data_IF_976727276134
#
_entry.id   IF_976727276134
#
_cell.length_a   1.000
_cell.length_b   1.000
_cell.length_c   1.000
_cell.angle_alpha   90.00
_cell.angle_beta   90.00
_cell.angle_gamma   90.00
#
_symmetry.space_group_name_H-M   'P 1'
#
loop_
_entity.id
_entity.type
_entity.pdbx_description
1 polymer ?
#
# COMPACT_ATOMS: atom_id res chain seq x y z
N UNK A 1 -30.16 -14.80 39.38
CA UNK A 1 -28.74 -14.43 38.82
C UNK A 1 -28.23 -15.60 37.42
N UNK A 2 -28.66 -17.09 37.12
CA UNK A 2 -28.49 -17.87 36.51
C UNK A 2 -28.95 -17.47 35.19
N UNK A 3 -29.94 -16.64 35.03
CA UNK A 3 -30.73 -16.01 34.09
C UNK A 3 -30.10 -14.47 33.52
N UNK A 4 -29.59 -13.89 34.07
CA UNK A 4 -28.82 -12.64 33.87
C UNK A 4 -27.17 -13.00 33.16
N UNK A 5 -26.92 -13.78 33.77
CA UNK A 5 -25.50 -14.54 32.84
C UNK A 5 -25.51 -14.89 31.62
N UNK A 6 -26.51 -15.55 31.26
CA UNK A 6 -26.75 -16.53 30.10
C UNK A 6 -27.11 -15.01 28.82
N UNK A 7 -27.86 -14.06 29.88
CA UNK A 7 -27.85 -13.21 28.60
C UNK A 7 -27.21 -12.06 28.22
N UNK A 8 -26.48 -11.92 29.12
CA UNK A 8 -24.53 -10.83 28.89
C UNK A 8 -24.18 -12.01 27.74
N UNK A 9 -23.65 -13.23 27.65
CA UNK A 9 -22.74 -14.39 27.08
C UNK A 9 -23.49 -13.84 25.33
N UNK A 10 -24.76 -13.84 25.61
CA UNK A 10 -25.42 -13.54 24.29
C UNK A 10 -25.43 -11.92 23.38
N UNK A 11 -25.42 -11.38 23.89
CA UNK A 11 -24.99 -9.66 23.48
C UNK A 11 -23.39 -9.72 22.87
N UNK A 12 -22.55 -10.66 23.48
CA UNK A 12 -21.05 -10.23 23.17
C UNK A 12 -20.39 -10.68 21.55
N UNK A 13 -21.77 -11.74 20.86
CA UNK A 13 -21.45 -11.91 19.65
C UNK A 13 -21.88 -11.27 18.64
N UNK A 14 -22.19 -9.58 18.95
CA UNK A 14 -22.75 -9.30 17.85
C UNK A 14 -22.48 -8.12 16.87
N UNK A 15 -20.68 -7.87 17.27
CA UNK A 15 -19.36 -7.61 16.56
C UNK A 15 -18.41 -8.26 15.62
N UNK A 16 -18.41 -9.28 15.64
CA UNK A 16 -17.61 -10.37 14.95
C UNK A 16 -17.51 -9.50 13.35
N UNK A 17 -16.21 -9.14 13.01
CA UNK A 17 -15.49 -8.54 12.01
C UNK A 17 -15.74 -9.78 10.85
N UNK A 18 -16.60 -9.72 9.77
CA UNK A 18 -16.66 -10.64 9.19
C UNK A 18 -16.00 -10.70 7.51
N UNK A 19 -15.69 -11.61 6.55
CA UNK A 19 -15.21 -11.08 5.37
C UNK A 19 -16.49 -10.62 4.19
N UNK A 20 -17.28 -10.56 4.93
CA UNK A 20 -18.67 -9.74 3.54
C UNK A 20 -18.38 -8.32 4.25
N UNK A 21 -17.98 -8.33 5.52
CA UNK A 21 -17.60 -6.55 5.80
C UNK A 21 -16.43 -6.35 5.53
N UNK A 22 -15.51 -7.11 4.72
CA UNK A 22 -14.32 -6.57 4.06
C UNK A 22 -14.77 -6.17 2.91
N UNK A 23 -15.40 -6.84 2.23
CA UNK A 23 -15.77 -7.23 0.49
C UNK A 23 -17.15 -5.81 0.49
N UNK A 24 -17.49 -5.37 1.06
CA UNK A 24 -18.86 -4.53 1.63
C UNK A 24 -18.18 -3.42 1.25
N UNK A 25 -17.34 -3.15 2.47
CA UNK A 25 -16.11 -2.03 2.62
C UNK A 25 -15.29 -1.73 1.24
N UNK A 26 -14.97 -2.50 0.75
CA UNK A 26 -13.89 -2.21 -0.63
C UNK A 26 -14.78 -1.71 -1.93
N UNK A 27 -15.81 -3.08 -1.67
CA UNK A 27 -16.77 -1.83 -2.83
C UNK A 27 -17.79 -0.83 -2.58
N UNK A 28 -17.46 -0.19 -1.73
CA UNK A 28 -17.90 1.38 -0.90
C UNK A 28 -16.51 2.02 -1.23
N UNK A 29 -15.11 1.65 -1.70
CA UNK A 29 -13.95 2.45 -1.98
C UNK A 29 -13.61 2.49 0.01
N UNK A 30 -13.80 1.96 0.61
CA UNK A 30 -13.25 2.44 2.09
C UNK A 30 -11.96 1.25 2.16
N UNK A 31 -10.67 1.69 1.36
CA UNK A 31 -9.25 0.57 1.38
C UNK A 31 -9.56 0.88 2.55
N UNK A 32 -8.68 1.91 3.35
CA UNK A 32 -8.05 1.82 4.81
C UNK A 32 -8.77 0.73 6.12
N UNK A 33 -10.40 0.88 6.03
CA UNK A 33 -10.73 -0.10 7.13
C UNK A 33 -10.47 -1.60 5.96
N UNK A 34 -10.81 -1.62 4.74
CA UNK A 34 -9.99 -3.27 4.58
C UNK A 34 -8.90 -3.51 4.45
N UNK A 35 -7.66 -3.26 4.24
CA UNK A 35 -6.54 -2.79 4.47
C UNK A 35 -6.13 -3.25 6.37
N UNK A 36 -6.91 -2.45 7.21
CA UNK A 36 -6.83 -2.39 8.64
C UNK A 36 -7.12 -3.60 8.90
N UNK A 37 -8.23 -4.21 8.81
CA UNK A 37 -9.15 -5.08 9.53
C UNK A 37 -9.19 -6.02 8.54
N UNK A 38 -8.21 -6.68 7.24
CA UNK A 38 -7.74 -7.52 6.47
C UNK A 38 -6.63 -7.82 7.18
N UNK A 39 -5.97 -7.30 7.67
CA UNK A 39 -4.59 -7.63 8.39
C UNK A 39 -5.09 -8.53 9.86
N UNK A 40 -6.37 -8.05 10.49
CA UNK A 40 -6.80 -9.13 11.70
C UNK A 40 -7.51 -9.97 11.39
N UNK A 41 -8.25 -10.11 9.71
CA UNK A 41 -9.03 -11.25 9.58
C UNK A 41 -7.75 -12.13 8.38
N UNK A 42 -6.41 -11.60 8.65
CA UNK A 42 -5.86 -12.33 7.63
C UNK A 42 -5.79 -13.48 7.57
N UNK A 43 -5.70 -14.24 8.68
CA UNK A 43 -5.79 -15.90 8.84
C UNK A 43 -7.27 -16.81 7.98
N UNK A 44 -8.52 -15.89 7.74
CA UNK A 44 -9.61 -16.65 7.12
C UNK A 44 -9.06 -16.28 6.05
N UNK A 45 -8.82 -14.91 5.42
CA UNK A 45 -8.55 -14.23 3.85
C UNK A 45 -7.48 -15.27 3.27
N UNK A 46 -6.47 -15.46 3.45
CA UNK A 46 -5.27 -16.22 3.22
C UNK A 46 -5.66 -17.83 2.35
N UNK A 47 -6.71 -18.03 2.43
CA UNK A 47 -7.37 -19.35 1.99
C UNK A 47 -7.85 -18.70 0.60
N UNK A 48 -8.53 -18.08 0.25
CA UNK A 48 -8.65 -17.41 -1.08
C UNK A 48 -7.79 -16.44 -1.68
N UNK A 49 -7.14 -16.74 -2.67
CA UNK A 49 -6.08 -15.87 -3.37
C UNK A 49 -7.19 -14.56 -3.76
N UNK A 50 -8.58 -14.45 -3.95
CA UNK A 50 -8.72 -13.45 -4.86
C UNK A 50 -9.37 -12.20 -3.36
N UNK A 51 -9.48 -13.27 -2.10
CA UNK A 51 -9.49 -12.02 -1.50
C UNK A 51 -8.68 -11.77 -0.68
N UNK A 52 -7.39 -12.43 -0.98
CA UNK A 52 -6.00 -12.08 -0.89
C UNK A 52 -5.69 -11.13 -2.02
N UNK A 53 -5.88 -10.67 -2.84
CA UNK A 53 -5.84 -9.69 -3.73
C UNK A 53 -6.55 -8.44 -3.89
N UNK A 54 -7.89 -8.16 -3.25
CA UNK A 54 -8.09 -7.46 -2.66
C UNK A 54 -7.96 -6.88 -1.17
N UNK A 55 -7.22 -7.49 -0.53
CA UNK A 55 -6.79 -6.65 0.61
C UNK A 55 -5.49 -6.23 0.35
N UNK A 56 -4.52 -6.99 -0.63
CA UNK A 56 -3.35 -6.19 -0.87
C UNK A 56 -4.02 -5.01 -1.59
N UNK A 57 -4.51 -4.90 -2.72
CA UNK A 57 -4.92 -3.32 -3.62
C UNK A 57 -5.68 -2.62 -2.55
N UNK A 58 -6.43 -2.90 -1.63
CA UNK A 58 -7.23 -1.95 -0.51
C UNK A 58 -5.55 -1.78 -0.07
N UNK A 59 -4.89 -2.29 0.49
CA UNK A 59 -3.44 -1.62 1.56
C UNK A 59 -2.69 -0.70 0.24
N UNK A 60 -2.72 -1.01 -0.99
CA UNK A 60 -1.92 -0.29 -1.82
C UNK A 60 -2.52 1.19 -1.76
N UNK A 61 -4.01 1.07 -2.19
CA UNK A 61 -5.15 2.27 -2.10
C UNK A 61 -5.23 3.72 -1.11
N UNK A 62 -4.82 2.69 0.10
CA UNK A 62 -4.48 3.43 0.99
C UNK A 62 -3.35 3.64 1.73
N UNK A 63 -2.33 3.51 1.03
CA UNK A 63 -0.41 3.54 1.35
C UNK A 63 -0.49 3.08 2.32
N UNK A 64 -0.36 1.97 2.60
CA UNK A 64 0.13 0.53 3.17
C UNK A 64 1.09 -0.01 2.68
N UNK A 65 1.86 0.26 1.95
CA UNK A 65 2.22 -0.72 0.83
C UNK A 65 3.21 -1.88 1.81
N UNK A 66 3.56 -1.34 2.72
CA UNK A 66 4.72 -2.66 3.78
C UNK A 66 3.58 -4.13 4.07
N UNK A 67 1.87 -3.75 3.77
CA UNK A 67 1.51 -4.73 4.03
C UNK A 67 0.87 -6.02 3.16
N UNK A 68 1.86 -5.76 1.95
CA UNK A 68 2.04 -6.57 0.79
C UNK A 68 3.20 -7.38 0.85
N UNK A 69 3.96 -7.44 2.27
CA UNK A 69 4.69 -8.20 2.35
C UNK A 69 4.72 -9.76 2.31
N UNK A 70 3.76 -10.04 2.80
CA UNK A 70 2.71 -11.19 3.25
C UNK A 70 1.76 -11.59 1.91
N UNK A 71 1.18 -10.70 1.32
CA UNK A 71 0.25 -11.40 0.05
C UNK A 71 1.26 -11.56 -1.05
N UNK A 72 2.34 -11.20 -1.03
CA UNK A 72 3.29 -11.59 -2.10
C UNK A 72 3.43 -13.03 -2.30
N UNK A 73 3.93 -13.60 -1.12
CA UNK A 73 4.32 -14.65 -0.57
C UNK A 73 3.22 -15.82 -0.47
N UNK A 74 1.82 -15.51 -0.67
CA UNK A 74 0.42 -16.57 -1.03
C UNK A 74 0.13 -16.39 -2.03
N UNK A 75 -0.17 -15.52 -3.18
CA UNK A 75 -0.08 -15.30 -4.48
C UNK A 75 0.52 -16.68 -5.35
N UNK A 76 0.36 -17.40 -5.79
CA UNK A 76 1.10 -17.96 -6.74
C UNK A 76 0.55 -19.14 -7.08
N UNK A 77 -0.85 -19.76 -7.02
CA UNK A 77 -1.11 -20.83 -7.63
C UNK A 77 -1.91 -20.24 -8.99
N UNK A 78 -3.10 -19.28 -8.61
CA UNK A 78 -3.58 -18.99 -10.02
C UNK A 78 -2.72 -17.82 -11.07
N UNK A 79 -2.89 -17.92 -12.43
CA UNK A 79 -2.35 -17.03 -13.41
C UNK A 79 -2.57 -15.52 -12.78
N UNK A 80 -4.15 -15.43 -12.48
CA UNK A 80 -4.11 -13.88 -11.69
C UNK A 80 -3.31 -13.53 -10.65
N UNK A 81 -3.29 -14.53 -9.57
CA UNK A 81 -2.64 -14.55 -8.60
C UNK A 81 -1.21 -14.14 -8.69
N UNK A 82 -0.44 -14.82 -9.80
CA UNK A 82 1.01 -14.74 -9.99
C UNK A 82 1.39 -13.43 -10.55
N UNK A 83 0.05 -12.94 -11.65
CA UNK A 83 0.08 -11.42 -12.00
C UNK A 83 0.49 -10.26 -10.90
N UNK A 84 -0.46 -10.72 -9.79
CA UNK A 84 -0.89 -9.87 -9.04
C UNK A 84 0.21 -9.76 -8.08
N UNK A 85 0.77 -10.77 -7.21
CA UNK A 85 2.12 -11.09 -7.11
C UNK A 85 3.69 -10.46 -7.55
N UNK A 86 3.49 -10.39 -8.84
CA UNK A 86 4.69 -9.38 -9.35
C UNK A 86 3.99 -8.02 -9.24
N UNK A 87 3.26 -7.66 -9.66
CA UNK A 87 2.91 -6.55 -9.41
C UNK A 87 2.98 -6.11 -7.87
N UNK A 88 2.55 -6.77 -6.88
CA UNK A 88 2.75 -6.28 -5.89
C UNK A 88 4.07 -6.19 -5.14
N UNK A 89 5.06 -7.22 -5.66
CA UNK A 89 6.53 -7.24 -5.62
C UNK A 89 7.43 -6.42 -5.79
N UNK A 90 6.70 -5.63 -7.38
CA UNK A 90 7.48 -4.45 -7.82
C UNK A 90 7.51 -3.39 -7.64
N UNK A 91 6.27 -2.52 -6.77
CA UNK A 91 6.01 -1.98 -5.99
C UNK A 91 6.83 -1.66 -4.26
N UNK A 92 6.52 -2.80 -3.62
CA UNK A 92 7.25 -3.02 -2.62
C UNK A 92 8.94 -2.86 -2.59
N UNK A 93 9.29 -3.52 -3.92
CA UNK A 93 10.79 -3.17 -4.09
C UNK A 93 10.82 -1.73 -4.26
N UNK A 94 10.35 -1.45 -5.08
CA UNK A 94 10.60 -0.06 -5.65
C UNK A 94 10.67 0.85 -4.27
N UNK A 95 9.19 0.65 -3.45
CA UNK A 95 9.28 1.50 -2.03
C UNK A 95 10.43 1.63 -1.57
N UNK A 96 11.52 0.35 -1.29
CA UNK A 96 12.22 -0.13 -0.32
C UNK A 96 13.95 0.26 -1.03
N UNK A 97 13.92 0.38 -2.36
CA UNK A 97 15.21 0.80 -2.81
C UNK A 97 15.63 2.59 -2.74
N UNK A 98 13.75 3.42 -3.21
CA UNK A 98 13.25 4.79 -2.97
C UNK A 98 14.01 5.18 -1.14
N UNK A 99 13.41 4.20 -0.19
CA UNK A 99 13.27 4.54 0.97
C UNK A 99 15.14 4.06 1.20
N UNK A 100 16.00 2.98 0.88
CA UNK A 100 17.15 2.72 0.87
C UNK A 100 18.15 4.15 0.57
N UNK A 101 17.86 4.55 -0.40
CA UNK A 101 18.83 5.81 -1.08
C UNK A 101 18.57 7.10 -0.53
N UNK A 102 16.91 7.31 -0.34
CA UNK A 102 16.57 9.10 0.31
C UNK A 102 17.30 8.38 1.98
N UNK A 103 16.82 7.69 2.56
CA UNK A 103 17.36 8.25 3.73
C UNK A 103 18.81 7.36 4.58
N UNK A 104 19.17 6.39 3.44
CA UNK A 104 20.68 6.04 4.18
C UNK A 104 21.71 6.11 3.01
N UNK A 105 21.44 6.92 2.12
CA UNK A 105 22.47 7.47 0.83
C UNK A 105 22.80 6.35 0.23
N UNK A 106 21.91 5.57 0.11
CA UNK A 106 22.23 4.00 -0.92
C UNK A 106 22.56 4.20 -2.09
N UNK A 107 23.38 3.89 -3.34
CA UNK A 107 23.27 4.22 -4.51
C UNK A 107 23.37 3.64 -5.28
N UNK A 108 21.94 2.96 -6.56
CA UNK A 108 22.19 1.95 -7.25
C UNK A 108 22.39 2.23 -8.59
N UNK A 109 23.78 1.41 -9.08
CA UNK A 109 24.57 1.93 -10.12
C UNK A 109 23.20 0.86 -11.16
N UNK A 110 23.07 1.34 -12.97
CA UNK A 110 22.68 0.75 -13.65
C UNK A 110 20.98 -0.16 -13.34
N UNK A 111 20.44 0.32 -12.50
CA UNK A 111 19.23 -0.30 -12.20
C UNK A 111 17.98 -0.33 -12.98
N UNK A 112 17.85 -1.36 -13.69
CA UNK A 112 16.23 -1.14 -14.75
C UNK A 112 15.15 -2.04 -14.16
N UNK A 113 14.26 -1.27 -13.75
CA UNK A 113 12.77 -2.19 -13.47
C UNK A 113 12.02 -2.18 -14.18
N UNK A 114 11.05 -3.09 -14.28
CA UNK A 114 9.75 -2.83 -14.68
C UNK A 114 8.85 -1.51 -14.19
N UNK A 115 8.06 -0.55 -14.66
CA UNK A 115 7.26 0.42 -14.44
C UNK A 115 6.26 0.12 -14.47
N UNK A 116 5.01 0.29 -12.93
CA UNK A 116 3.83 0.04 -13.42
C UNK A 116 3.03 1.50 -13.38
N UNK A 117 1.52 1.33 -13.17
CA UNK A 117 0.47 2.82 -13.53
C UNK A 117 0.31 3.03 -11.97
N UNK A 118 1.65 2.88 -11.08
CA UNK A 118 1.13 2.81 -9.57
C UNK A 118 2.24 4.23 -9.38
N UNK A 119 1.87 5.35 -9.02
CA UNK A 119 2.53 6.82 -8.66
C UNK A 119 3.92 6.42 -8.45
N UNK A 120 3.92 5.51 -7.45
CA UNK A 120 5.86 5.38 -6.89
C UNK A 120 6.60 5.02 -8.31
N UNK A 121 5.76 4.29 -8.91
CA UNK A 121 7.17 3.64 -9.89
C UNK A 121 7.20 5.08 -11.03
N UNK A 122 6.62 5.41 -11.17
CA UNK A 122 6.49 6.71 -11.95
C UNK A 122 7.60 7.93 -11.12
N UNK A 123 7.93 7.94 -9.33
CA UNK A 123 8.60 8.96 -9.07
C UNK A 123 9.86 8.01 -8.89
N UNK A 124 10.03 6.76 -8.41
CA UNK A 124 10.78 5.90 -8.81
C UNK A 124 11.84 5.94 -9.66
N UNK A 125 11.21 6.00 -10.87
CA UNK A 125 11.68 6.22 -12.53
C UNK A 125 12.38 7.26 -12.56
N UNK A 126 12.20 8.88 -11.92
CA UNK A 126 12.21 9.93 -12.26
C UNK A 126 13.61 10.20 -11.52
N UNK A 127 13.58 9.37 -10.17
CA UNK A 127 14.28 9.61 -9.28
C UNK A 127 15.51 8.47 -9.87
N UNK A 128 15.38 7.39 -10.15
CA UNK A 128 16.86 6.88 -10.83
C UNK A 128 17.45 7.40 -12.22
N UNK A 129 16.49 7.76 -12.85
CA UNK A 129 16.92 9.09 -14.11
C UNK A 129 17.71 10.40 -13.90
N UNK A 130 17.76 10.61 -12.33
CA UNK A 130 18.60 12.06 -12.16
C UNK A 130 17.20 13.03 -12.44
N UNK A 131 16.01 13.02 -13.40
CA UNK A 131 14.85 13.99 -13.26
C UNK A 131 14.37 14.44 -12.29
N UNK A 132 15.00 15.14 -11.52
CA UNK A 132 13.86 16.05 -10.73
C UNK A 132 14.92 17.41 -10.01
N UNK A 133 14.44 18.54 -9.28
CA UNK A 133 14.94 19.56 -9.04
C UNK A 133 14.70 19.18 -7.10
N UNK A 134 16.02 19.14 -6.65
CA UNK A 134 16.39 19.00 -5.20
C UNK A 134 16.27 20.34 -4.80
N UNK A 135 15.36 20.78 -4.01
CA UNK A 135 15.50 22.20 -3.08
C UNK A 135 14.80 21.76 -1.40
N UNK A 136 15.20 22.75 -0.88
CA UNK A 136 14.88 22.69 0.82
C UNK A 136 14.41 21.13 1.11
N UNK A 137 15.32 20.11 0.74
CA UNK A 137 15.03 18.86 1.23
C UNK A 137 14.16 18.19 1.28
N UNK A 138 13.49 18.71 -0.07
CA UNK A 138 12.57 18.04 -1.16
C UNK A 138 13.29 17.33 -2.96
N UNK A 139 12.51 16.18 -2.84
CA UNK A 139 13.04 16.09 -4.47
C UNK A 139 11.48 16.60 -4.94
N UNK A 140 11.65 17.34 -6.29
CA UNK A 140 10.35 17.23 -7.04
C UNK A 140 10.53 17.17 -8.34
N UNK A 141 9.47 16.01 -8.36
CA UNK A 141 9.11 15.75 -9.82
C UNK A 141 8.27 16.45 -10.73
N UNK A 142 8.10 16.18 -12.13
CA UNK A 142 7.46 16.72 -12.94
C UNK A 142 6.83 15.59 -14.06
N UNK A 143 5.68 14.73 -13.92
CA UNK A 143 5.21 14.59 -14.51
C UNK A 143 3.95 15.15 -15.68
N UNK A 144 4.22 15.15 -17.05
CA UNK A 144 2.91 15.91 -17.46
C UNK A 144 2.26 16.80 -16.68
N UNK A 145 0.98 16.64 -16.21
CA UNK A 145 0.07 17.57 -15.37
C UNK A 145 0.36 17.78 -13.97
N UNK A 146 1.09 16.42 -13.32
CA UNK A 146 1.49 16.23 -12.18
C UNK A 146 2.52 16.17 -11.49
N UNK A 147 2.43 17.19 -10.14
CA UNK A 147 3.78 17.59 -9.46
C UNK A 147 4.00 16.46 -8.46
N UNK A 148 4.99 15.89 -8.26
CA UNK A 148 5.16 14.80 -7.07
C UNK A 148 6.42 15.61 -6.11
N UNK A 149 6.08 16.01 -4.96
CA UNK A 149 6.98 16.36 -4.06
C UNK A 149 7.57 15.52 -3.23
N UNK A 150 8.43 14.83 -2.93
CA UNK A 150 8.82 13.47 -1.84
C UNK A 150 9.85 14.46 -0.99
N UNK A 151 9.55 13.60 0.25
CA UNK A 151 10.15 14.29 1.53
C UNK A 151 10.08 13.01 2.26
N UNK A 152 11.37 12.95 3.59
CA UNK A 152 11.54 11.92 4.34
C UNK A 152 11.40 13.12 6.07
N UNK A 153 11.13 12.13 6.40
CA UNK A 153 10.80 12.53 8.24
C UNK A 153 12.38 12.09 8.53
N UNK A 154 12.55 12.72 10.32
CA UNK A 154 13.99 12.65 10.91
C UNK A 154 13.71 10.47 11.06
N UNK A 155 12.68 9.89 11.03
CA UNK A 155 12.44 8.37 11.26
C UNK A 155 12.49 7.71 9.47
N UNK A 156 12.89 8.13 8.28
CA UNK A 156 12.61 7.85 7.50
C UNK A 156 11.05 7.60 6.66
N UNK A 157 10.23 8.05 7.27
CA UNK A 157 8.84 8.06 7.06
C UNK A 157 9.24 8.74 5.72
N UNK A 158 8.88 8.52 4.32
CA UNK A 158 8.42 9.02 2.75
C UNK A 158 7.09 9.20 3.10
N UNK A 159 7.01 10.60 2.46
CA UNK A 159 5.46 11.53 2.08
C UNK A 159 6.36 11.81 0.78
N UNK A 160 4.62 11.31 0.28
CA UNK A 160 4.78 12.13 -1.48
C UNK A 160 3.34 13.51 -1.51
N UNK A 161 3.43 14.57 -1.62
CA UNK A 161 2.76 14.93 -2.50
C UNK A 161 2.31 15.14 -3.97
N UNK A 162 0.94 14.52 -4.09
CA UNK A 162 0.59 14.49 -5.73
C UNK A 162 -0.06 15.69 -5.96
N UNK A 163 0.15 16.28 -6.34
CA UNK A 163 -0.10 17.50 -6.90
C UNK A 163 -0.87 17.82 -8.08
N UNK A 164 -2.20 17.63 -8.66
CA UNK A 164 -2.99 17.99 -9.82
C UNK A 164 -3.43 19.86 -9.80
N UNK A 165 -3.72 20.40 -11.13
CA UNK A 165 -3.54 21.54 -11.56
C UNK A 165 -4.61 22.23 -10.42
N UNK A 166 -5.88 21.67 -9.86
CA UNK A 166 -6.97 22.30 -8.88
C UNK A 166 -6.58 21.10 -7.19
N UNK A 167 -6.37 19.85 -7.19
CA UNK A 167 -6.18 19.28 -6.17
C UNK A 167 -4.62 18.52 -5.84
N UNK A 168 -4.92 18.36 -4.53
CA UNK A 168 -3.48 17.83 -3.73
C UNK A 168 -3.73 16.88 -2.92
N UNK A 169 -3.16 15.05 -3.34
CA UNK A 169 -3.29 14.31 -2.59
C UNK A 169 -1.88 13.93 -1.77
N UNK A 170 -1.53 13.98 -0.57
CA UNK A 170 -1.19 13.27 0.49
C UNK A 170 -0.84 11.82 0.85
N UNK A 171 -0.02 11.46 0.34
CA UNK A 171 1.03 9.78 0.56
C UNK A 171 1.66 9.66 1.25
N UNK A 172 1.27 8.86 2.56
CA UNK A 172 2.47 8.63 4.05
C UNK A 172 2.59 7.34 3.16
N UNK A 173 3.63 6.80 2.71
CA UNK A 173 4.49 5.25 2.57
C UNK A 173 4.48 4.79 3.55
N UNK A 174 3.81 3.89 4.22
CA UNK A 174 3.41 2.81 5.23
C UNK A 174 3.48 1.41 4.84
#
# INVERSE_FOLDING_TARGET
MRTFLIFTLLVSQLFALTIQDLVKNYKNKNYKYVCTNGYKLFNKIKKDENLVSMYAFACLKSDYIDHLAVPILILKNSKYARKNRAYFSLILMQKNLLASSICDGVTFENLHVPTTDYYLSTIFNLYYQKKYKYDDNRYIFKDKNITYILHADQKCHLTIDEIHEKTRKIHKIR
#
